data_IF_855359648585
#
_entry.id   IF_855359648585
#
_cell.length_a   1.000
_cell.length_b   1.000
_cell.length_c   1.000
_cell.angle_alpha   90.00
_cell.angle_beta   90.00
_cell.angle_gamma   90.00
#
_symmetry.space_group_name_H-M   'P 1'
#
loop_
_entity.id
_entity.type
_entity.pdbx_description
1 polymer ?
#
# COMPACT_ATOMS: atom_id res chain seq x y z
N UNK A 1 -3.00 11.54 -8.29
CA UNK A 1 -1.55 11.27 -8.45
C UNK A 1 -1.30 10.96 -10.22
N UNK A 2 -0.40 11.93 -10.67
CA UNK A 2 0.41 11.91 -12.10
C UNK A 2 0.87 10.64 -12.54
N UNK A 3 0.04 9.99 -12.80
CA UNK A 3 1.02 8.79 -13.34
C UNK A 3 1.51 8.74 -15.12
N UNK A 4 1.97 9.80 -15.39
CA UNK A 4 2.80 10.05 -16.49
C UNK A 4 3.90 9.44 -16.42
N UNK A 5 4.60 9.23 -15.51
CA UNK A 5 6.22 8.58 -15.55
C UNK A 5 6.02 7.20 -15.66
N UNK A 6 5.06 6.63 -15.46
CA UNK A 6 4.48 5.20 -15.45
C UNK A 6 4.43 4.49 -17.52
N UNK A 7 3.81 5.83 -18.07
CA UNK A 7 3.60 5.50 -19.59
C UNK A 7 4.86 6.03 -20.34
N UNK A 8 5.91 6.04 -19.96
CA UNK A 8 7.77 5.97 -20.27
C UNK A 8 8.40 5.21 -20.15
N UNK A 9 8.92 5.15 -21.50
CA UNK A 9 10.00 3.85 -21.43
C UNK A 9 10.73 3.46 -20.42
N UNK A 10 10.97 2.35 -20.80
CA UNK A 10 11.53 1.24 -19.31
C UNK A 10 12.96 1.79 -19.24
N UNK A 11 13.50 1.83 -20.25
CA UNK A 11 15.14 2.67 -20.51
C UNK A 11 14.98 4.24 -19.85
N UNK A 12 13.85 4.96 -19.93
CA UNK A 12 13.73 6.33 -19.56
C UNK A 12 13.30 6.34 -17.92
N UNK A 13 12.37 5.26 -17.90
CA UNK A 13 11.75 5.24 -16.21
C UNK A 13 13.04 4.25 -15.42
N UNK A 14 14.10 3.67 -15.93
CA UNK A 14 15.61 3.72 -15.08
C UNK A 14 16.10 4.47 -15.03
N UNK A 15 16.40 5.52 -15.78
CA UNK A 15 17.46 6.55 -15.83
C UNK A 15 16.67 7.31 -15.11
N UNK A 16 15.28 8.06 -14.67
CA UNK A 16 14.73 9.01 -13.26
C UNK A 16 15.22 8.25 -11.84
N UNK A 17 15.03 6.61 -12.22
CA UNK A 17 15.34 6.02 -10.60
C UNK A 17 16.57 6.08 -10.13
N UNK A 18 17.46 5.85 -11.21
CA UNK A 18 19.08 5.41 -10.92
C UNK A 18 18.75 7.08 -10.36
N UNK A 19 18.52 8.49 -11.18
CA UNK A 19 19.21 9.64 -10.72
C UNK A 19 18.08 10.22 -9.40
N UNK A 20 17.00 9.18 -8.85
CA UNK A 20 16.91 9.68 -7.65
C UNK A 20 16.96 9.11 -6.91
N UNK A 21 17.68 7.80 -7.30
CA UNK A 21 18.35 7.03 -5.91
C UNK A 21 19.93 7.62 -6.02
N UNK A 22 20.08 7.46 -6.57
CA UNK A 22 21.60 8.93 -6.72
C UNK A 22 22.02 10.26 -5.58
N UNK A 23 20.63 11.22 -5.56
CA UNK A 23 20.02 12.24 -4.81
C UNK A 23 19.17 11.90 -3.49
N UNK A 24 19.04 10.38 -3.01
CA UNK A 24 18.96 10.08 -2.23
C UNK A 24 19.83 9.19 -1.18
N UNK A 25 20.93 9.18 -2.13
CA UNK A 25 21.90 8.03 -1.41
C UNK A 25 21.49 6.36 -1.10
N UNK A 26 20.74 5.81 -2.16
CA UNK A 26 20.01 5.00 -1.89
C UNK A 26 20.57 3.87 -3.26
N UNK A 27 20.34 2.44 -3.18
CA UNK A 27 20.31 1.94 -4.34
C UNK A 27 18.89 2.40 -5.24
N UNK A 28 19.15 1.90 -6.74
CA UNK A 28 17.98 1.87 -7.32
C UNK A 28 17.01 0.52 -7.23
N UNK A 29 17.47 -0.35 -6.86
CA UNK A 29 16.22 -1.41 -6.05
C UNK A 29 15.72 -0.98 -4.91
N UNK A 30 16.07 -0.05 -4.21
CA UNK A 30 15.22 0.56 -2.98
C UNK A 30 14.31 1.50 -3.39
N UNK A 31 15.10 2.79 -4.06
CA UNK A 31 14.49 3.54 -4.96
C UNK A 31 12.90 3.18 -5.80
N UNK A 32 13.11 1.91 -6.37
CA UNK A 32 12.17 1.56 -7.32
C UNK A 32 10.87 0.86 -6.42
N UNK A 33 11.36 0.04 -5.40
CA UNK A 33 10.48 0.16 -4.45
C UNK A 33 9.66 0.64 -3.38
N UNK A 34 10.55 1.95 -3.39
CA UNK A 34 9.60 2.83 -2.54
C UNK A 34 9.06 3.59 -3.14
N UNK A 35 8.92 3.71 -4.74
CA UNK A 35 7.85 4.21 -5.50
C UNK A 35 7.01 3.08 -5.91
N UNK A 36 6.94 2.39 -5.85
CA UNK A 36 5.83 1.31 -5.92
C UNK A 36 5.28 1.25 -4.73
N UNK A 37 5.92 1.10 -3.04
CA UNK A 37 4.63 1.78 -2.55
C UNK A 37 4.28 2.55 -2.24
N UNK A 38 4.29 4.05 -2.46
CA UNK A 38 3.96 5.76 -2.36
C UNK A 38 2.81 5.50 -3.67
N UNK A 39 3.02 4.66 -4.79
CA UNK A 39 2.10 4.62 -5.96
C UNK A 39 0.99 3.88 -5.21
N UNK A 40 0.95 2.41 -4.86
CA UNK A 40 0.18 1.24 -4.63
C UNK A 40 -0.64 2.86 -3.05
N UNK A 41 0.01 3.15 -2.18
CA UNK A 41 -0.88 3.64 -1.39
C UNK A 41 -1.57 5.02 -1.98
N UNK A 42 -1.11 5.61 -2.82
CA UNK A 42 -2.14 6.62 -3.75
C UNK A 42 -3.55 5.82 -4.34
N UNK A 43 -3.08 5.05 -5.22
CA UNK A 43 -4.27 4.23 -5.47
C UNK A 43 -5.09 3.78 -4.05
N UNK A 44 -4.64 3.23 -3.36
CA UNK A 44 -5.59 2.23 -2.30
C UNK A 44 -6.56 4.02 -1.66
N UNK A 45 -5.59 4.78 -1.56
CA UNK A 45 -5.88 6.46 -0.79
C UNK A 45 -6.78 7.31 -1.77
N UNK A 46 -6.95 6.48 -3.00
CA UNK A 46 -7.91 7.32 -3.61
C UNK A 46 -9.34 6.54 -4.72
N UNK A 47 -8.99 5.02 -3.68
CA UNK A 47 -10.23 4.31 -4.00
C UNK A 47 -11.46 4.36 -3.34
N UNK A 48 -12.71 3.88 -3.09
CA UNK A 48 -13.90 3.18 -3.16
C UNK A 48 -13.31 3.30 -1.37
N UNK A 49 -12.15 2.50 -1.04
CA UNK A 49 -11.55 1.57 0.14
C UNK A 49 -11.40 2.68 1.08
N UNK A 50 -10.80 4.23 0.94
CA UNK A 50 -9.93 5.25 1.38
C UNK A 50 -10.72 5.93 2.81
N UNK A 51 -11.92 5.93 3.16
CA UNK A 51 -12.59 5.95 4.53
C UNK A 51 -12.27 4.80 5.33
N UNK A 52 -12.16 3.42 4.73
CA UNK A 52 -12.34 2.44 5.88
C UNK A 52 -11.04 1.84 5.90
N UNK A 53 -9.93 2.37 5.39
CA UNK A 53 -8.49 2.35 5.46
C UNK A 53 -7.94 3.68 6.54
N UNK A 54 -6.81 2.90 7.26
CA UNK A 54 -5.79 3.76 8.28
C UNK A 54 -4.26 3.27 7.94
N UNK A 55 -3.69 3.96 7.57
CA UNK A 55 -1.87 3.95 7.35
C UNK A 55 -1.23 4.00 8.49
N UNK A 56 -1.15 2.62 8.92
CA UNK A 56 -0.22 2.96 10.17
C UNK A 56 1.38 2.05 10.06
N UNK A 57 1.78 2.06 11.41
CA UNK A 57 3.41 1.60 11.26
C UNK A 57 4.46 2.57 11.18
N UNK A 58 5.51 1.90 10.81
CA UNK A 58 7.19 2.42 11.28
C UNK A 58 6.48 3.83 9.62
N UNK A 59 5.94 2.89 8.14
CA UNK A 59 5.96 3.74 7.15
C UNK A 59 5.25 4.71 6.85
N UNK A 60 4.05 4.89 8.23
CA UNK A 60 3.37 6.06 8.27
C UNK A 60 4.70 6.95 9.04
N UNK A 61 4.97 6.77 10.01
CA UNK A 61 5.76 7.35 10.80
C UNK A 61 7.12 8.42 9.92
N UNK A 62 7.64 7.48 9.10
CA UNK A 62 8.29 7.73 7.92
C UNK A 62 7.85 9.05 6.94
N UNK A 63 6.87 8.19 6.32
CA UNK A 63 6.23 8.96 5.07
C UNK A 63 5.40 10.23 5.46
N UNK A 64 4.68 10.27 6.14
CA UNK A 64 3.83 11.12 6.87
C UNK A 64 4.29 12.05 7.84
N UNK A 65 4.93 11.55 8.99
CA UNK A 65 5.32 12.26 10.21
C UNK A 65 6.62 12.72 10.42
N UNK A 66 7.74 11.91 8.96
CA UNK A 66 9.20 12.49 9.38
C UNK A 66 9.76 12.25 10.35
N UNK A 67 9.14 11.34 11.43
CA UNK A 67 9.85 11.56 12.92
C UNK A 67 10.94 10.06 12.35
N UNK A 68 10.98 9.37 11.71
CA UNK A 68 11.99 8.26 11.72
C UNK A 68 12.94 8.40 10.28
N UNK A 69 13.75 7.95 10.09
CA UNK A 69 15.09 8.16 8.95
C UNK A 69 15.02 6.50 8.56
N UNK A 70 14.31 6.02 8.09
CA UNK A 70 13.96 4.66 7.79
C UNK A 70 13.68 3.87 5.90
N UNK A 71 14.39 3.31 5.37
CA UNK A 71 13.61 2.53 4.02
C UNK A 71 12.45 1.76 4.75
N UNK A 72 11.58 1.91 4.17
CA UNK A 72 10.18 1.01 4.67
C UNK A 72 9.83 0.49 3.62
N UNK A 73 9.77 -1.11 3.62
CA UNK A 73 9.49 -2.06 2.63
C UNK A 73 7.78 -2.31 2.57
N UNK A 74 7.40 -2.67 3.46
CA UNK A 74 6.10 -2.61 3.87
C UNK A 74 5.23 -1.45 4.02
N UNK A 75 4.07 -2.05 3.55
CA UNK A 75 2.79 -1.06 4.26
C UNK A 75 1.88 -1.68 5.64
N UNK A 76 1.68 -1.45 6.31
CA UNK A 76 0.78 -1.49 7.32
C UNK A 76 -0.67 -0.82 7.48
N UNK A 77 -2.05 -1.65 6.88
CA UNK A 77 -3.37 -0.80 7.01
C UNK A 77 -3.65 -1.50 7.87
N UNK A 78 -4.68 -0.53 8.52
CA UNK A 78 -5.83 -1.21 8.96
C UNK A 78 -7.35 -0.94 8.20
N UNK A 79 -8.31 -1.93 8.54
CA UNK A 79 -9.35 -1.86 8.11
C UNK A 79 -10.63 -1.16 9.59
N UNK A 80 -11.61 -1.02 8.70
CA UNK A 80 -12.74 -0.33 9.92
C UNK A 80 -13.40 -1.82 10.50
N UNK A 81 -14.00 -1.98 11.31
CA UNK A 81 -14.99 -2.96 11.49
C UNK A 81 -15.99 -3.14 11.67
N UNK A 82 -16.26 -2.01 10.72
CA UNK A 82 -17.85 -1.50 10.01
C UNK A 82 -17.82 -1.45 8.65
N UNK A 83 -16.86 -1.46 7.84
CA UNK A 83 -16.80 -2.29 6.94
C UNK A 83 -16.48 -3.84 6.72
N UNK A 84 -15.82 -4.51 7.61
CA UNK A 84 -15.77 -5.64 7.86
C UNK A 84 -16.97 -5.90 8.52
N UNK A 85 -17.93 -5.61 8.54
CA UNK A 85 -19.41 -6.06 9.99
C UNK A 85 -19.16 -6.29 11.08
N UNK A 86 -18.04 -5.97 11.74
CA UNK A 86 -18.17 -6.96 13.11
C UNK A 86 -18.67 -5.58 13.92
N UNK A 87 -19.18 -7.27 15.09
CA UNK A 87 -19.82 -5.85 15.63
C UNK A 87 -19.03 -5.57 16.84
N UNK A 88 -19.28 -4.51 18.11
CA UNK A 88 -18.35 -4.41 19.10
C UNK A 88 -17.39 -5.16 19.42
N UNK A 89 -16.16 -5.07 19.92
CA UNK A 89 -15.25 -5.99 20.37
C UNK A 89 -15.96 -6.09 22.06
N UNK A 90 -15.80 -7.93 22.45
CA UNK A 90 -16.04 -7.78 23.47
C UNK A 90 -15.77 -7.63 24.74
N UNK A 91 -15.71 -7.84 26.30
CA UNK A 91 -14.74 -6.78 27.15
C UNK A 91 -14.32 -8.02 27.56
N UNK A 92 -14.42 -9.06 27.48
CA UNK A 92 -13.68 -10.58 28.41
C UNK A 92 -13.07 -11.02 27.62
N UNK A 93 -11.49 -11.48 27.90
CA UNK A 93 -10.83 -12.28 27.42
C UNK A 93 -11.26 -12.91 26.17
N UNK A 94 -12.13 -14.09 26.82
CA UNK A 94 -12.49 -15.14 25.57
C UNK A 94 -13.48 -14.32 24.45
N UNK A 95 -14.41 -13.29 24.79
CA UNK A 95 -14.95 -12.78 23.45
C UNK A 95 -13.62 -11.72 22.45
N UNK A 96 -12.87 -11.15 23.26
CA UNK A 96 -11.68 -10.53 22.73
C UNK A 96 -10.77 -11.55 21.82
N UNK A 97 -10.49 -12.81 21.83
CA UNK A 97 -10.07 -13.55 21.08
C UNK A 97 -10.71 -14.15 20.45
N UNK A 98 -11.96 -14.19 20.80
CA UNK A 98 -13.10 -14.83 19.49
C UNK A 98 -13.60 -13.89 18.40
N UNK A 99 -13.62 -12.55 18.97
CA UNK A 99 -13.55 -11.47 18.04
C UNK A 99 -12.24 -11.43 17.13
N UNK A 100 -11.27 -11.43 17.79
CA UNK A 100 -10.15 -11.20 16.76
C UNK A 100 -10.19 -12.61 15.86
N UNK A 101 -10.41 -13.56 16.01
CA UNK A 101 -10.65 -14.49 14.58
C UNK A 101 -11.60 -14.15 13.72
N UNK A 102 -12.11 -13.77 14.37
CA UNK A 102 -13.45 -13.15 13.09
C UNK A 102 -12.94 -12.09 12.44
N UNK A 103 -12.35 -11.55 12.91
CA UNK A 103 -11.55 -10.23 12.22
C UNK A 103 -10.75 -10.19 10.90
N UNK A 104 -10.05 -11.47 11.80
CA UNK A 104 -8.79 -11.99 10.85
C UNK A 104 -9.22 -12.73 9.76
N UNK A 105 -10.53 -13.32 10.10
CA UNK A 105 -11.17 -13.76 8.88
C UNK A 105 -12.00 -13.38 8.00
N UNK A 106 -12.61 -12.19 8.34
CA UNK A 106 -13.20 -11.58 7.44
C UNK A 106 -11.91 -10.02 7.10
N UNK A 107 -11.33 -9.53 7.34
CA UNK A 107 -10.32 -9.16 6.84
C UNK A 107 -9.83 -9.91 6.08
N UNK A 108 -9.03 -10.86 6.15
CA UNK A 108 -8.35 -11.95 4.95
C UNK A 108 -9.34 -11.87 3.69
N UNK A 109 -11.29 -12.22 4.19
CA UNK A 109 -12.03 -12.07 2.94
C UNK A 109 -12.41 -10.70 2.63
N UNK A 110 -12.24 -9.63 2.94
CA UNK A 110 -12.42 -8.51 2.04
C UNK A 110 -11.17 -7.78 1.57
N UNK A 111 -9.97 -8.62 1.87
CA UNK A 111 -8.72 -8.37 0.59
C UNK A 111 -8.83 -9.03 -0.28
N UNK A 112 -8.88 -10.25 -0.08
CA UNK A 112 -8.83 -11.30 -1.18
C UNK A 112 -10.54 -11.17 -2.51
N UNK A 113 -11.63 -10.34 -1.77
CA UNK A 113 -12.35 -10.94 -2.30
C UNK A 113 -13.32 -9.25 -3.25
N UNK A 114 -12.73 -8.63 -2.08
CA UNK A 114 -13.00 -6.79 -2.38
C UNK A 114 -11.86 -6.07 -2.97
N UNK A 115 -10.93 -5.65 -1.99
CA UNK A 115 -9.82 -5.28 -2.64
C UNK A 115 -8.83 -5.36 -3.29
N UNK A 116 -8.12 -6.54 -3.63
CA UNK A 116 -7.61 -7.23 -4.21
C UNK A 116 -7.83 -7.28 -5.93
N UNK A 117 -8.86 -7.41 -6.38
CA UNK A 117 -9.49 -7.28 -6.99
C UNK A 117 -9.29 -6.39 -8.10
N UNK A 118 -9.63 -5.07 -7.13
CA UNK A 118 -9.87 -3.26 -7.75
C UNK A 118 -8.32 -3.09 -7.95
N UNK A 119 -7.29 -3.50 -7.41
CA UNK A 119 -6.28 -3.35 -7.33
C UNK A 119 -5.29 -3.72 -8.25
N UNK A 120 -5.76 -5.11 -8.68
CA UNK A 120 -5.60 -5.90 -9.68
C UNK A 120 -5.51 -5.32 -11.27
N UNK A 121 -7.13 -4.78 -11.14
CA UNK A 121 -7.59 -4.28 -12.01
C UNK A 121 -6.83 -2.73 -12.64
N UNK A 122 -6.54 -2.08 -11.80
CA UNK A 122 -5.69 -0.58 -11.47
C UNK A 122 -4.27 -1.08 -12.28
N UNK A 123 -3.96 -1.69 -11.24
CA UNK A 123 -2.38 -1.98 -11.92
C UNK A 123 -2.03 -2.82 -13.60
N UNK A 124 -3.41 -3.63 -13.66
CA UNK A 124 -3.47 -3.88 -15.18
C UNK A 124 -3.98 -3.06 -16.09
N UNK A 125 -4.31 -1.69 -16.02
CA UNK A 125 -5.32 -0.71 -16.16
C UNK A 125 -4.28 0.71 -16.42
N UNK A 126 -3.23 0.68 -15.40
CA UNK A 126 -1.92 1.31 -15.53
C UNK A 126 -0.56 0.92 -16.16
N UNK A 127 -0.57 -0.48 -16.90
CA UNK A 127 -0.19 -1.50 -17.23
C UNK A 127 0.08 -1.77 -18.69
N UNK A 128 -0.22 -0.29 -19.43
CA UNK A 128 -0.29 -0.36 -21.05
C UNK A 128 1.62 -0.77 -20.78
N UNK A 129 2.02 -1.20 -21.05
CA UNK A 129 3.46 -2.07 -21.24
C UNK A 129 4.37 -1.52 -20.65
N UNK A 130 4.64 -0.48 -19.17
CA UNK A 130 4.89 0.25 -18.87
C UNK A 130 5.27 0.17 -17.51
N UNK A 131 4.06 -0.26 -17.19
CA UNK A 131 3.66 -0.39 -15.57
C UNK A 131 3.84 -2.02 -14.87
N UNK A 132 5.39 -1.89 -15.12
CA UNK A 132 6.13 -3.24 -14.13
C UNK A 132 7.51 -2.85 -13.95
N UNK A 133 7.74 -3.67 -12.90
CA UNK A 133 9.04 -3.21 -12.64
C UNK A 133 10.49 -3.21 -12.92
N UNK A 134 10.92 -2.46 -13.20
CA UNK A 134 12.41 -2.79 -14.17
C UNK A 134 13.51 -3.59 -13.82
N UNK A 135 13.55 -4.21 -12.35
CA UNK A 135 14.46 -5.13 -11.73
C UNK A 135 13.79 -6.17 -11.11
#
# INVERSE_FOLDING_TARGET
MNLGFLALPADERRLYIEQAAIKRNLSPVIMEKDFWVCWLLGVLFESEFADSLVFKGGTSLSKVFGVIERFAEDIALSLSPEFLKLPPAGKSRNQAGKWMKNAETACGSAVQNRIGPVMEAVASRGAGKGCRPLV
#
